data_IF_055378195862
#
_entry.id   IF_055378195862
#
_cell.length_a   1.000
_cell.length_b   1.000
_cell.length_c   1.000
_cell.angle_alpha   90.00
_cell.angle_beta   90.00
_cell.angle_gamma   90.00
#
_symmetry.space_group_name_H-M   'P 1'
#
loop_
_entity.id
_entity.type
_entity.pdbx_description
1 polymer ?
#
# COMPACT_ATOMS: atom_id res chain seq x y z
N UNK A 1 -18.02 -12.95 13.29
CA UNK A 1 -16.70 -12.50 12.29
C UNK A 1 -15.71 -11.83 12.81
N UNK A 2 -14.43 -12.26 12.35
CA UNK A 2 -13.56 -11.59 13.10
C UNK A 2 -13.37 -9.96 12.19
N UNK A 3 -13.67 -9.91 11.22
CA UNK A 3 -13.73 -9.02 10.28
C UNK A 3 -14.38 -7.91 11.04
N UNK A 4 -15.74 -8.07 11.64
CA UNK A 4 -16.22 -7.15 12.15
C UNK A 4 -15.91 -6.52 13.59
N UNK A 5 -15.16 -7.43 14.61
CA UNK A 5 -14.05 -7.13 15.69
C UNK A 5 -13.03 -5.91 15.31
N UNK A 6 -12.27 -6.27 13.88
CA UNK A 6 -10.97 -5.53 13.47
C UNK A 6 -11.65 -4.52 13.21
N UNK A 7 -12.56 -3.99 12.61
CA UNK A 7 -13.44 -2.39 12.72
C UNK A 7 -13.39 -1.39 14.10
N UNK A 8 -14.67 -2.36 14.80
CA UNK A 8 -14.57 -1.58 16.55
C UNK A 8 -13.49 -1.68 16.93
N UNK A 9 -12.57 -2.20 16.86
CA UNK A 9 -11.02 -2.15 17.28
C UNK A 9 -10.58 -0.84 16.98
N UNK A 10 -10.40 -0.93 15.74
CA UNK A 10 -10.15 0.22 14.71
C UNK A 10 -10.75 1.81 15.03
N UNK A 11 -11.60 1.83 15.16
CA UNK A 11 -12.60 2.58 15.48
C UNK A 11 -12.30 3.43 16.98
N UNK A 12 -12.10 2.46 17.93
CA UNK A 12 -11.38 2.68 19.73
C UNK A 12 -10.15 4.09 19.46
N UNK A 13 -9.94 3.94 17.99
CA UNK A 13 -8.53 4.86 18.48
C UNK A 13 -8.34 5.42 17.30
N UNK A 14 -8.73 5.28 16.15
CA UNK A 14 -8.13 5.71 14.62
C UNK A 14 -8.19 7.63 14.60
N UNK A 15 -8.97 8.14 15.67
CA UNK A 15 -9.57 9.52 15.50
C UNK A 15 -8.87 10.39 17.19
N UNK A 16 -8.45 9.56 18.12
CA UNK A 16 -8.71 9.80 19.47
C UNK A 16 -7.00 9.89 19.31
N UNK A 17 -5.96 9.38 18.80
CA UNK A 17 -4.33 9.26 19.04
C UNK A 17 -3.94 9.71 17.89
N UNK A 18 -2.86 10.32 18.32
CA UNK A 18 -1.12 9.87 17.08
C UNK A 18 -1.33 8.52 17.06
N UNK A 19 -1.05 8.37 15.13
CA UNK A 19 -1.05 7.04 14.76
C UNK A 19 0.18 6.90 14.02
N UNK A 20 1.53 5.49 14.41
CA UNK A 20 2.37 5.42 14.16
C UNK A 20 2.56 4.07 13.52
N UNK A 21 3.09 3.39 12.36
CA UNK A 21 2.64 2.20 11.73
C UNK A 21 4.01 1.56 11.44
N UNK A 22 4.16 0.20 12.40
CA UNK A 22 5.50 -0.41 12.66
C UNK A 22 5.39 -1.73 12.49
N UNK A 23 6.62 -2.56 12.03
CA UNK A 23 6.48 -4.17 11.70
C UNK A 23 7.00 -4.71 12.66
N UNK A 24 7.52 -3.76 14.31
CA UNK A 24 7.90 -4.61 15.08
C UNK A 24 6.73 -4.69 16.40
N UNK A 25 6.52 -6.17 16.74
CA UNK A 25 5.59 -6.31 17.49
C UNK A 25 6.20 -6.15 19.20
N UNK A 26 7.22 -5.99 19.42
CA UNK A 26 7.66 -5.74 21.02
C UNK A 26 7.56 -4.43 21.43
N UNK A 27 6.67 -4.03 22.37
CA UNK A 27 6.04 -2.75 23.18
C UNK A 27 8.09 -2.36 23.53
N UNK A 28 8.80 -2.98 24.38
CA UNK A 28 9.89 -2.44 24.54
C UNK A 28 10.62 -1.78 23.65
N UNK A 29 11.26 -2.21 22.55
CA UNK A 29 11.45 -1.50 21.70
C UNK A 29 11.13 0.26 21.25
N UNK A 30 10.04 0.64 21.47
CA UNK A 30 9.76 1.93 21.67
C UNK A 30 9.46 2.86 22.26
N UNK A 31 9.68 2.04 23.69
CA UNK A 31 9.59 2.77 25.05
C UNK A 31 10.29 3.85 25.01
N UNK A 32 11.71 3.65 24.03
CA UNK A 32 12.82 5.05 23.77
C UNK A 32 12.35 5.69 22.76
N UNK A 33 11.46 5.50 21.61
CA UNK A 33 11.53 6.19 20.96
C UNK A 33 9.93 7.24 21.22
N UNK A 34 8.85 6.91 21.49
CA UNK A 34 7.55 7.50 21.89
C UNK A 34 7.65 7.32 23.96
N UNK A 35 7.95 8.59 24.13
CA UNK A 35 7.86 8.92 25.78
C UNK A 35 6.34 8.96 26.22
N UNK A 36 5.50 9.01 24.90
CA UNK A 36 3.86 8.91 25.63
C UNK A 36 3.62 7.82 24.71
N UNK A 37 4.16 6.86 24.31
CA UNK A 37 3.28 5.50 24.32
C UNK A 37 2.10 5.22 24.72
N UNK A 38 1.27 4.80 24.59
CA UNK A 38 0.08 4.65 25.04
C UNK A 38 -0.20 3.45 24.89
N UNK A 39 -0.34 2.68 23.83
CA UNK A 39 -0.74 1.27 23.55
C UNK A 39 -0.09 0.53 22.02
N UNK A 40 -0.42 -0.58 22.21
CA UNK A 40 0.33 -0.99 20.82
C UNK A 40 -0.75 -2.04 20.58
N UNK A 41 -1.38 -1.77 19.13
CA UNK A 41 -2.06 -2.88 18.59
C UNK A 41 -1.58 -3.81 17.80
N UNK A 42 -1.91 -4.78 17.64
CA UNK A 42 -1.05 -6.14 16.67
C UNK A 42 -2.43 -6.63 16.72
N UNK A 43 -2.47 -6.66 14.94
CA UNK A 43 -3.84 -7.40 14.28
C UNK A 43 -3.01 -8.84 13.33
N UNK A 44 -3.93 -9.83 13.27
CA UNK A 44 -3.39 -10.46 12.74
C UNK A 44 -2.79 -10.56 11.26
N UNK A 45 -1.76 -11.68 10.70
CA UNK A 45 -1.83 -11.82 9.45
C UNK A 45 -3.07 -12.25 8.31
N UNK A 46 -3.41 -11.35 7.54
CA UNK A 46 -4.23 -11.97 6.42
C UNK A 46 -3.62 -12.46 5.44
N UNK A 47 -3.72 -13.98 5.36
CA UNK A 47 -3.45 -14.36 3.86
C UNK A 47 -3.93 -13.60 2.68
N UNK A 48 -3.50 -13.83 1.77
CA UNK A 48 -3.53 -13.15 0.59
C UNK A 48 -5.20 -13.85 0.21
N UNK A 49 -5.30 -15.19 0.06
CA UNK A 49 -6.17 -15.75 0.04
C UNK A 49 -7.60 -15.16 0.72
N UNK A 50 -7.62 -15.29 2.05
CA UNK A 50 -8.51 -14.53 2.81
C UNK A 50 -8.74 -13.21 2.38
N UNK A 51 -8.19 -12.16 2.28
CA UNK A 51 -8.40 -10.97 1.90
C UNK A 51 -8.90 -11.11 -0.19
N UNK A 52 -8.37 -11.92 -0.75
CA UNK A 52 -9.33 -12.17 -2.08
C UNK A 52 -10.72 -12.43 -1.85
N UNK A 53 -10.80 -13.41 -1.22
CA UNK A 53 -12.14 -13.73 -0.33
C UNK A 53 -12.90 -12.79 -0.14
N UNK A 54 -12.55 -12.01 0.54
CA UNK A 54 -13.02 -10.89 1.26
C UNK A 54 -14.03 -10.04 0.16
N UNK A 55 -12.38 -9.60 -0.51
CA UNK A 55 -13.36 -8.49 -1.62
C UNK A 55 -14.03 -9.00 -2.55
N UNK A 56 -14.60 -10.28 -3.03
CA UNK A 56 -15.10 -10.97 -3.49
C UNK A 56 -16.45 -10.77 -2.86
N UNK A 57 -16.51 -10.55 -1.82
CA UNK A 57 -17.87 -10.91 -0.94
C UNK A 57 -18.11 -8.77 -1.12
N UNK A 58 -17.43 -8.26 -1.67
CA UNK A 58 -17.53 -7.01 -1.54
C UNK A 58 -17.10 -6.30 -0.03
N UNK A 59 -16.29 -7.13 0.87
CA UNK A 59 -16.22 -6.78 2.16
C UNK A 59 -14.76 -6.28 2.08
N UNK A 60 -14.81 -4.80 2.85
CA UNK A 60 -13.62 -4.46 2.41
C UNK A 60 -12.66 -4.39 4.38
N UNK A 61 -11.63 -4.13 4.43
CA UNK A 61 -11.22 -4.63 5.66
C UNK A 61 -10.82 -3.11 6.32
N UNK A 62 -10.49 -2.46 7.84
CA UNK A 62 -10.09 -1.29 8.67
C UNK A 62 -8.81 -0.72 7.35
N UNK A 63 -8.69 0.85 7.42
CA UNK A 63 -7.46 0.96 6.56
C UNK A 63 -6.03 0.89 7.47
N UNK A 64 -5.16 0.49 7.31
CA UNK A 64 -3.50 0.58 7.87
C UNK A 64 -3.63 -1.09 8.40
N UNK A 65 -4.44 -1.85 8.66
CA UNK A 65 -4.16 -2.87 8.97
C UNK A 65 -3.69 -4.42 8.14
N UNK A 66 -3.65 -3.86 7.05
CA UNK A 66 -2.99 -5.31 5.99
C UNK A 66 -1.81 -4.27 5.33
N UNK A 67 -0.65 -5.14 5.49
CA UNK A 67 0.80 -4.97 4.61
C UNK A 67 0.95 -5.91 3.86
N UNK A 68 1.36 -5.33 2.77
CA UNK A 68 2.11 -6.23 1.38
C UNK A 68 3.05 -5.76 1.39
N UNK A 69 4.28 -6.89 0.85
CA UNK A 69 5.64 -6.38 0.61
C UNK A 69 5.51 -7.08 -0.96
N UNK A 70 5.61 -5.90 -1.69
CA UNK A 70 5.32 -6.31 -3.23
C UNK A 70 6.70 -6.32 -3.86
N UNK A 71 7.10 -7.05 -4.78
CA UNK A 71 8.57 -6.94 -5.61
C UNK A 71 8.44 -7.38 -6.80
N UNK A 72 9.28 -7.25 -7.41
CA UNK A 72 9.66 -5.60 -7.92
C UNK A 72 8.48 -4.62 -8.27
N UNK A 73 8.85 -3.28 -7.93
CA UNK A 73 7.62 -2.21 -7.70
C UNK A 73 8.32 -1.54 -8.54
N UNK A 74 7.66 -0.81 -10.03
CA UNK A 74 7.52 0.07 -10.67
C UNK A 74 6.87 1.32 -9.90
N UNK A 75 8.00 2.54 -9.71
CA UNK A 75 8.13 3.47 -8.88
C UNK A 75 8.14 4.90 -10.18
N UNK A 76 7.87 5.91 -9.86
CA UNK A 76 8.06 7.25 -10.85
C UNK A 76 7.16 6.67 -12.26
N UNK A 77 6.51 5.79 -12.53
CA UNK A 77 6.07 5.84 -13.33
C UNK A 77 5.15 7.29 -14.13
N UNK A 78 4.38 8.07 -13.15
CA UNK A 78 3.97 9.34 -13.96
C UNK A 78 3.50 9.18 -15.13
N UNK A 79 2.59 8.06 -14.88
CA UNK A 79 1.89 7.99 -16.33
C UNK A 79 0.85 9.51 -16.40
N UNK A 80 0.69 10.18 -17.77
CA UNK A 80 -0.56 11.17 -17.87
C UNK A 80 -1.98 11.11 -17.18
N UNK A 81 -2.21 11.30 -16.60
CA UNK A 81 -3.44 11.51 -16.17
C UNK A 81 -4.77 11.41 -17.18
N UNK A 82 -4.43 12.73 -17.51
CA UNK A 82 -5.51 12.93 -18.88
C UNK A 82 -5.60 11.76 -19.84
N UNK A 83 -4.58 10.96 -20.20
CA UNK A 83 -4.83 9.52 -20.81
C UNK A 83 -5.54 8.54 -19.82
N UNK A 84 -5.76 9.03 -18.52
CA UNK A 84 -6.11 7.72 -17.99
C UNK A 84 -7.62 8.31 -17.79
N UNK A 85 -8.20 9.29 -17.52
CA UNK A 85 -9.15 10.07 -17.37
C UNK A 85 -9.66 9.89 -18.84
N UNK A 86 -9.41 10.01 -19.68
CA UNK A 86 -10.38 10.12 -20.61
C UNK A 86 -11.54 8.92 -21.35
N UNK A 87 -12.11 9.61 -21.80
CA UNK A 87 -13.65 8.77 -22.52
C UNK A 87 -13.18 7.81 -23.96
N UNK A 88 -11.84 7.47 -24.09
CA UNK A 88 -11.37 7.00 -25.58
C UNK A 88 -11.23 5.62 -24.81
N UNK A 89 -11.44 4.99 -26.46
CA UNK A 89 -11.83 3.20 -26.29
C UNK A 89 -11.01 2.56 -25.66
N UNK A 90 -10.78 1.08 -24.68
CA UNK A 90 -10.35 1.15 -23.79
C UNK A 90 -8.76 0.34 -25.15
N UNK A 91 -8.92 -0.03 -26.05
CA UNK A 91 -7.98 -0.33 -27.12
C UNK A 91 -7.21 0.43 -27.59
N UNK A 92 -7.46 2.16 -27.51
CA UNK A 92 -6.63 3.12 -27.94
C UNK A 92 -6.19 3.07 -26.77
N UNK A 93 -6.33 3.13 -25.28
CA UNK A 93 -5.32 3.13 -24.16
C UNK A 93 -4.23 1.98 -24.17
N UNK A 94 -5.36 1.16 -24.22
CA UNK A 94 -3.92 -0.01 -24.64
C UNK A 94 -2.54 -0.04 -25.56
N UNK A 95 -2.64 0.81 -26.62
CA UNK A 95 -1.93 1.14 -27.76
C UNK A 95 -1.01 2.63 -27.31
N UNK A 96 -1.75 3.55 -26.09
CA UNK A 96 -1.49 4.26 -26.00
C UNK A 96 0.18 3.92 -24.89
N UNK A 97 -0.95 3.11 -23.61
CA UNK A 97 0.00 2.45 -22.93
C UNK A 97 1.40 1.98 -23.08
N UNK A 98 1.26 1.11 -24.10
CA UNK A 98 2.29 0.17 -24.91
C UNK A 98 3.65 1.16 -25.40
N UNK A 99 2.84 1.76 -26.47
CA UNK A 99 3.76 3.15 -26.85
C UNK A 99 4.55 3.67 -25.96
N UNK A 100 4.15 4.14 -24.49
CA UNK A 100 4.59 5.17 -23.80
C UNK A 100 5.42 3.90 -22.81
N UNK A 101 5.18 2.81 -22.40
CA UNK A 101 6.12 2.24 -22.07
C UNK A 101 7.27 1.80 -22.70
N UNK A 102 7.43 1.46 -24.33
CA UNK A 102 8.32 1.63 -25.02
C UNK A 102 9.54 2.40 -25.32
N UNK A 103 8.43 3.96 -25.12
CA UNK A 103 9.49 5.27 -25.49
C UNK A 103 10.18 4.99 -24.12
N UNK A 104 9.51 4.86 -23.12
CA UNK A 104 10.30 5.20 -21.63
C UNK A 104 11.90 4.07 -21.76
N UNK A 105 11.20 2.54 -22.45
CA UNK A 105 12.40 1.81 -22.54
C UNK A 105 13.50 2.29 -23.13
N UNK A 106 13.30 2.64 -24.48
CA UNK A 106 14.40 3.21 -25.54
C UNK A 106 14.99 4.29 -25.33
N UNK A 107 14.58 5.39 -24.39
CA UNK A 107 15.12 6.82 -23.75
C UNK A 107 15.78 6.27 -22.75
N UNK A 108 16.19 4.99 -22.30
CA UNK A 108 16.68 4.23 -20.62
C UNK A 108 16.16 5.30 -19.56
N UNK A 109 15.39 5.23 -19.35
CA UNK A 109 14.26 5.84 -18.40
C UNK A 109 13.69 4.72 -16.97
N UNK A 110 14.24 3.60 -17.42
CA UNK A 110 13.62 2.54 -16.58
C UNK A 110 14.80 2.13 -15.77
N UNK A 111 15.28 1.60 -15.07
CA UNK A 111 16.10 1.48 -14.17
C UNK A 111 15.74 0.19 -12.72
N UNK A 112 16.24 -0.91 -12.63
CA UNK A 112 15.85 -2.07 -11.79
C UNK A 112 17.11 -1.47 -10.89
N UNK A 113 16.41 -1.55 -9.45
CA UNK A 113 17.56 -1.47 -8.49
C UNK A 113 17.38 -3.36 -7.71
N UNK A 114 18.03 -3.68 -7.57
CA UNK A 114 18.82 -5.40 -6.93
C UNK A 114 18.36 -5.64 -5.77
N UNK A 115 18.85 -4.41 -5.03
CA UNK A 115 19.36 -4.15 -3.15
C UNK A 115 18.14 -3.12 -2.79
N UNK A 116 17.79 -3.44 -1.32
CA UNK A 116 17.42 -2.52 -0.47
C UNK A 116 17.66 -1.25 -1.38
N UNK A 117 17.04 0.12 -1.67
CA UNK A 117 16.93 1.10 -1.96
C UNK A 117 16.82 2.07 -1.18
N UNK A 118 17.06 3.09 -0.35
CA UNK A 118 16.56 4.29 -0.11
C UNK A 118 16.35 5.19 -1.19
N UNK A 119 15.38 5.70 -0.79
CA UNK A 119 14.55 6.51 -2.31
C UNK A 119 14.14 7.82 -1.19
N UNK A 120 14.38 8.81 -1.57
CA UNK A 120 14.15 9.39 -1.01
C UNK A 120 13.94 11.05 -1.89
N UNK A 121 12.05 10.71 -2.13
CA UNK A 121 11.66 11.35 -3.07
C UNK A 121 10.54 11.91 -1.74
N UNK A 122 10.64 13.65 -1.93
CA UNK A 122 9.51 14.71 -1.47
C UNK A 122 7.99 14.45 -2.21
#
# INVERSE_FOLDING_TARGET
>A
PSEKRAYKIVDTYKTRASLDRTSQTLIDSFKKVYSDLTALFIFPSFKIKTVLKLAGQGIVLPTGITRFTVSPRALHLNYPLHELSSAKPVEYKQEYLDNWIEQRVIKKGVRLYSEATFLFDE
#
